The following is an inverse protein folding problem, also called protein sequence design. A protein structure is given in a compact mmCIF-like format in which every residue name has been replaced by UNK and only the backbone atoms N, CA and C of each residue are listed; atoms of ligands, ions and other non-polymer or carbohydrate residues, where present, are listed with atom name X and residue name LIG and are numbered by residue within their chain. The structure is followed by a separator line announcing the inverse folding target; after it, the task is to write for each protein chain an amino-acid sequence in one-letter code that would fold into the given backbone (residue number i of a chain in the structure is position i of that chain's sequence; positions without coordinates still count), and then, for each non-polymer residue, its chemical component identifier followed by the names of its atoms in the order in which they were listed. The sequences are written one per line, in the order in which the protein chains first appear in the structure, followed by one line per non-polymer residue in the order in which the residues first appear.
data_IF_277449296153
#
_entry.id   IF_277449296153
#
_cell.length_a   1.000
_cell.length_b   1.000
_cell.length_c   1.000
_cell.angle_alpha   90.00
_cell.angle_beta   90.00
_cell.angle_gamma   90.00
#
_symmetry.space_group_name_H-M   'P 1'
#
loop_
_entity.id
_entity.type
_entity.pdbx_description
1 polymer ?
#
# COMPACT_ATOMS: atom_id res chain seq x y z
N UNK A 1 23.30 -24.35 3.48
CA UNK A 1 21.97 -23.46 2.69
C UNK A 1 21.49 -22.89 4.05
N UNK A 2 22.00 -21.20 3.34
CA UNK A 2 21.13 -20.19 4.84
C UNK A 2 19.87 -19.91 4.77
N UNK A 3 19.14 -20.60 6.00
CA UNK A 3 17.94 -20.48 6.74
C UNK A 3 17.53 -18.81 6.87
N UNK A 4 16.99 -18.69 5.33
CA UNK A 4 16.43 -17.45 5.44
C UNK A 4 15.41 -17.38 6.80
N UNK A 5 14.90 -15.82 7.42
CA UNK A 5 13.94 -15.66 8.29
C UNK A 5 13.11 -16.17 7.69
N UNK A 6 11.75 -17.21 8.80
CA UNK A 6 10.96 -18.08 8.81
C UNK A 6 9.52 -17.00 8.26
N UNK A 7 8.84 -17.42 7.41
CA UNK A 7 7.95 -16.24 7.16
C UNK A 7 6.65 -16.61 8.00
N UNK A 8 6.36 -15.57 8.58
CA UNK A 8 5.20 -16.00 9.94
C UNK A 8 3.71 -15.83 9.33
N UNK A 9 3.07 -15.72 8.11
CA UNK A 9 2.12 -14.95 7.33
C UNK A 9 1.56 -16.61 6.94
N UNK A 10 2.66 -17.50 6.30
CA UNK A 10 2.34 -18.70 5.46
C UNK A 10 2.50 -19.49 6.56
N UNK A 11 1.14 -20.57 6.82
CA UNK A 11 1.62 -21.77 7.20
C UNK A 11 2.66 -23.08 6.69
N UNK A 12 2.88 -24.21 7.01
CA UNK A 12 3.52 -25.02 6.62
C UNK A 12 3.19 -25.85 5.53
N UNK A 13 1.87 -25.86 5.26
CA UNK A 13 1.26 -25.93 3.54
C UNK A 13 1.22 -25.40 2.76
N UNK A 14 2.01 -23.94 2.67
CA UNK A 14 1.86 -22.90 1.78
C UNK A 14 1.02 -21.75 1.72
N UNK A 15 -0.38 -22.08 2.74
CA UNK A 15 -1.71 -21.24 2.84
C UNK A 15 -1.22 -19.96 3.60
N UNK A 16 -2.40 -19.05 3.15
CA UNK A 16 -2.00 -17.52 4.06
C UNK A 16 -3.16 -18.05 5.71
N UNK A 17 -2.17 -17.93 6.49
CA UNK A 17 -2.80 -17.58 8.00
C UNK A 17 -2.35 -16.53 8.76
N UNK A 18 -3.01 -15.63 9.19
CA UNK A 18 -3.07 -14.84 10.29
C UNK A 18 -2.05 -15.12 11.33
N UNK A 19 -0.95 -14.16 12.34
CA UNK A 19 -0.60 -14.16 13.35
C UNK A 19 -1.38 -13.86 14.05
N UNK A 20 -1.47 -14.88 15.47
CA UNK A 20 -2.17 -14.40 16.32
C UNK A 20 -1.01 -13.03 17.05
N UNK A 21 -1.79 -12.30 17.64
CA UNK A 21 -0.65 -11.04 18.41
C UNK A 21 -1.45 -10.71 19.95
N UNK A 22 -2.48 -11.62 20.27
CA UNK A 22 -3.19 -11.59 21.48
C UNK A 22 -2.38 -11.15 22.40
N UNK A 23 -1.48 -11.55 22.64
CA UNK A 23 -0.63 -11.62 24.32
C UNK A 23 0.59 -10.02 23.75
N UNK A 24 0.83 -9.98 22.27
CA UNK A 24 1.94 -8.30 22.46
C UNK A 24 1.36 -7.29 23.08
N UNK A 25 2.21 -6.64 23.72
CA UNK A 25 1.69 -5.67 24.55
C UNK A 25 1.28 -4.27 23.51
N UNK A 26 0.56 -3.52 23.86
CA UNK A 26 0.25 -2.24 22.97
C UNK A 26 1.07 -1.37 23.15
N UNK A 27 1.60 -0.60 22.08
CA UNK A 27 2.28 0.23 21.60
C UNK A 27 2.19 1.60 20.96
N UNK A 28 2.41 2.57 20.84
CA UNK A 28 2.46 3.77 20.13
C UNK A 28 3.43 3.20 18.83
N UNK A 29 2.86 2.71 17.67
CA UNK A 29 3.17 2.80 16.28
C UNK A 29 3.16 3.77 14.91
N UNK A 30 4.18 4.25 14.30
CA UNK A 30 3.84 4.76 12.99
C UNK A 30 5.02 4.03 12.12
N UNK A 31 4.27 4.32 10.86
CA UNK A 31 4.71 3.55 9.34
C UNK A 31 4.35 4.57 8.47
N UNK A 32 5.47 4.68 7.63
CA UNK A 32 5.61 5.76 6.08
C UNK A 32 5.58 4.96 5.41
N UNK A 33 5.12 5.10 4.07
CA UNK A 33 4.98 4.36 2.47
C UNK A 33 4.70 5.07 1.67
N UNK A 34 5.55 5.02 0.81
CA UNK A 34 5.20 5.69 -0.79
C UNK A 34 5.50 5.15 -1.91
N UNK A 35 4.35 5.51 -3.13
CA UNK A 35 4.45 5.12 -4.36
C UNK A 35 4.16 6.11 -5.35
N UNK A 36 4.55 5.54 -6.41
CA UNK A 36 4.64 6.46 -7.73
C UNK A 36 4.03 5.98 -8.91
N UNK A 37 3.36 6.26 -9.95
CA UNK A 37 2.48 6.13 -11.11
C UNK A 37 3.36 6.96 -12.02
N UNK A 38 3.92 6.33 -12.78
CA UNK A 38 4.46 6.54 -13.76
C UNK A 38 3.68 6.96 -15.37
N UNK A 39 3.41 8.01 -16.39
CA UNK A 39 2.55 8.12 -17.06
C UNK A 39 3.04 8.94 -18.08
N UNK A 40 2.40 9.19 -19.39
CA UNK A 40 2.80 9.83 -20.30
C UNK A 40 2.87 11.68 -19.52
N UNK A 41 3.58 12.42 -20.15
CA UNK A 41 3.60 13.97 -19.89
C UNK A 41 2.46 14.83 -20.08
N UNK A 42 1.86 14.30 -21.02
CA UNK A 42 0.40 14.88 -21.46
C UNK A 42 -0.86 14.58 -20.38
N UNK A 43 -0.45 13.22 -20.08
CA UNK A 43 -1.61 12.67 -18.53
C UNK A 43 -1.29 13.78 -17.55
N UNK A 44 0.12 13.55 -17.33
CA UNK A 44 0.18 14.59 -16.16
C UNK A 44 -0.39 16.06 -16.17
N UNK A 45 0.20 17.02 -17.13
CA UNK A 45 -0.38 17.86 -17.38
C UNK A 45 -2.24 18.00 -17.56
N UNK A 46 -3.07 17.23 -18.09
CA UNK A 46 -4.12 16.86 -17.49
C UNK A 46 -4.56 16.96 -16.41
N UNK A 47 -3.61 16.35 -16.05
CA UNK A 47 -4.61 16.19 -13.77
C UNK A 47 -4.40 17.31 -13.55
N UNK A 48 -2.84 17.94 -13.71
CA UNK A 48 -2.68 19.09 -12.90
C UNK A 48 -3.51 20.47 -13.21
N UNK A 49 -4.20 20.76 -14.31
CA UNK A 49 -5.08 21.24 -14.81
C UNK A 49 -6.48 21.35 -14.54
N UNK A 50 -6.16 20.10 -14.22
CA UNK A 50 -8.16 19.55 -13.49
C UNK A 50 -9.08 19.68 -14.73
N UNK A 51 -8.08 18.98 -15.70
CA UNK A 51 -9.03 18.78 -17.17
C UNK A 51 -9.14 17.38 -17.55
N UNK A 52 -9.12 16.53 -16.47
CA UNK A 52 -9.46 14.90 -16.66
C UNK A 52 -10.58 14.86 -16.81
N UNK A 53 -10.88 14.06 -17.90
CA UNK A 53 -12.61 13.81 -18.22
C UNK A 53 -13.34 13.30 -17.10
N UNK A 54 -12.57 12.08 -15.94
CA UNK A 54 -13.49 11.43 -15.07
C UNK A 54 -13.47 12.86 -13.55
N UNK A 55 -13.04 13.76 -13.61
CA UNK A 55 -13.08 15.06 -12.59
C UNK A 55 -11.61 15.09 -11.41
N UNK A 56 -11.58 15.53 -10.52
CA UNK A 56 -10.85 15.43 -9.78
C UNK A 56 -9.93 14.04 -9.40
N UNK A 57 -8.99 13.33 -10.09
CA UNK A 57 -8.25 12.81 -10.06
C UNK A 57 -7.33 12.03 -8.87
N UNK A 58 -6.97 13.61 -8.79
CA UNK A 58 -6.08 13.64 -7.30
C UNK A 58 -7.21 13.29 -5.83
N UNK A 59 -8.19 13.75 -5.86
CA UNK A 59 -9.35 13.80 -4.60
C UNK A 59 -9.32 12.80 -4.30
N UNK A 60 -9.74 11.89 -5.40
CA UNK A 60 -10.30 10.73 -5.70
C UNK A 60 -9.04 9.72 -5.27
N UNK A 61 -8.34 9.80 -5.63
CA UNK A 61 -7.08 8.83 -5.17
C UNK A 61 -6.69 9.21 -3.80
N UNK A 62 -6.46 10.23 -2.82
CA UNK A 62 -6.43 10.20 -1.40
C UNK A 62 -7.16 9.91 -0.65
N UNK A 63 -8.68 9.90 -1.17
CA UNK A 63 -9.63 9.06 -0.70
C UNK A 63 -10.03 7.99 -0.59
N UNK A 64 -9.54 7.05 -1.67
CA UNK A 64 -9.41 5.72 -1.65
C UNK A 64 -8.05 5.06 -1.31
N UNK A 65 -7.34 5.87 -0.62
CA UNK A 65 -5.66 5.27 0.27
C UNK A 65 -6.19 5.51 1.39
N UNK A 66 -7.46 5.90 2.40
CA UNK A 66 -7.57 6.03 3.51
C UNK A 66 -8.65 4.88 3.87
#
# INVERSE_FOLDING_TARGET
MVGGPQLTHIDAGGAAHMVDVGDKAETTRTAIAEGSVTMLPETLDMILKGDARKGDVLGVARIAGI
#
